data_IF_165344514374
#
_entry.id   IF_165344514374
#
_cell.length_a   1.000
_cell.length_b   1.000
_cell.length_c   1.000
_cell.angle_alpha   90.00
_cell.angle_beta   90.00
_cell.angle_gamma   90.00
#
_symmetry.space_group_name_H-M   'P 1'
#
loop_
_entity.id
_entity.type
_entity.pdbx_description
1 polymer ?
#
# COMPACT_ATOMS: atom_id res chain seq x y z
N UNK A 1 -5.36 35.37 -9.69
CA UNK A 1 -4.79 34.71 -8.73
C UNK A 1 -5.45 34.91 -7.57
N UNK A 2 -6.19 34.03 -7.36
CA UNK A 2 -7.01 33.91 -6.23
C UNK A 2 -8.10 33.24 -5.69
N UNK A 3 -8.40 32.55 -6.17
CA UNK A 3 -8.88 30.96 -6.15
C UNK A 3 -8.28 29.82 -5.24
N UNK A 4 -7.35 29.56 -5.53
CA UNK A 4 -6.19 28.68 -5.10
C UNK A 4 -6.20 28.78 -3.89
N UNK A 5 -5.55 30.36 -3.36
CA UNK A 5 -5.79 30.10 -1.38
C UNK A 5 -6.97 29.75 -0.88
N UNK A 6 -8.11 30.22 -1.85
CA UNK A 6 -9.24 29.58 -0.63
C UNK A 6 -9.18 28.06 -0.47
N UNK A 7 -9.26 27.10 -1.52
CA UNK A 7 -9.10 25.90 -1.95
C UNK A 7 -8.18 25.76 -0.66
N UNK A 8 -7.16 25.72 -0.67
CA UNK A 8 -5.90 25.68 0.36
C UNK A 8 -6.40 25.58 2.16
N UNK A 9 -7.26 26.73 2.00
CA UNK A 9 -8.11 27.59 3.26
C UNK A 9 -8.38 25.93 3.89
N UNK A 10 -9.46 25.68 3.23
CA UNK A 10 -10.45 24.69 2.96
C UNK A 10 -10.13 23.20 3.71
N UNK A 11 -9.12 22.93 3.34
CA UNK A 11 -8.08 21.47 3.44
C UNK A 11 -7.08 21.95 4.58
N UNK A 12 -6.77 23.15 5.25
CA UNK A 12 -6.01 23.39 6.53
C UNK A 12 -6.68 23.64 7.94
N UNK A 13 -8.51 23.73 7.51
CA UNK A 13 -8.99 23.86 8.56
C UNK A 13 -10.17 23.15 8.04
N UNK A 14 -10.53 21.94 8.17
CA UNK A 14 -11.68 20.96 7.75
C UNK A 14 -12.21 20.74 9.01
N UNK A 15 -13.72 21.01 9.04
CA UNK A 15 -14.44 21.03 10.00
C UNK A 15 -15.05 19.30 10.23
N UNK A 16 -15.15 19.57 11.76
CA UNK A 16 -15.71 18.21 12.10
C UNK A 16 -16.66 17.51 11.57
N UNK A 17 -17.01 15.89 11.51
CA UNK A 17 -18.10 15.49 11.29
C UNK A 17 -19.53 16.11 11.91
N UNK A 18 -19.63 15.96 13.16
CA UNK A 18 -20.86 17.02 13.60
C UNK A 18 -20.98 18.53 13.25
N UNK A 19 -19.97 19.18 12.97
CA UNK A 19 -19.80 20.73 12.31
C UNK A 19 -20.40 20.49 10.59
N UNK A 20 -20.29 19.71 10.05
CA UNK A 20 -20.85 19.41 8.85
C UNK A 20 -22.12 18.93 8.53
N UNK A 21 -22.27 18.26 9.70
CA UNK A 21 -23.96 17.56 10.16
C UNK A 21 -24.67 19.10 10.20
N UNK A 22 -24.18 19.52 11.34
CA UNK A 22 -24.62 21.00 11.53
C UNK A 22 -24.91 22.42 10.99
N UNK A 23 -24.14 22.12 9.80
CA UNK A 23 -23.89 23.33 8.35
C UNK A 23 -24.98 22.72 7.42
N UNK A 24 -25.33 21.47 7.51
CA UNK A 24 -25.92 21.05 6.92
C UNK A 24 -27.23 21.24 7.01
N UNK A 25 -27.78 21.05 8.46
CA UNK A 25 -29.21 21.56 8.79
C UNK A 25 -29.98 22.45 8.64
N UNK A 26 -28.60 23.79 9.03
CA UNK A 26 -28.96 25.00 8.64
C UNK A 26 -28.97 25.35 7.07
N UNK A 27 -28.86 24.20 6.07
CA UNK A 27 -28.62 24.78 4.69
C UNK A 27 -30.58 25.03 4.75
N UNK A 28 -31.10 25.73 3.60
CA UNK A 28 -32.15 26.01 2.79
C UNK A 28 -32.59 25.22 2.02
N UNK A 29 -32.29 23.70 2.34
CA UNK A 29 -32.84 22.54 1.21
C UNK A 29 -33.76 22.04 2.06
N UNK A 30 -34.32 21.10 1.03
CA UNK A 30 -34.90 20.24 1.17
C UNK A 30 -34.82 19.18 1.83
N UNK A 31 -36.01 18.61 2.62
CA UNK A 31 -35.47 17.14 3.80
C UNK A 31 -34.80 16.39 3.43
N UNK A 32 -34.72 15.62 2.11
CA UNK A 32 -34.73 14.55 1.13
C UNK A 32 -33.36 14.83 1.12
N UNK A 33 -32.95 16.22 0.56
CA UNK A 33 -32.14 16.56 0.19
C UNK A 33 -30.49 16.31 1.27
N UNK A 34 -31.04 16.81 2.29
CA UNK A 34 -30.30 17.09 3.75
C UNK A 34 -30.02 15.49 4.11
N UNK A 35 -31.22 14.69 4.04
CA UNK A 35 -31.10 13.03 4.03
C UNK A 35 -30.01 12.10 3.04
N UNK A 36 -29.82 12.68 2.13
CA UNK A 36 -29.13 11.92 1.00
C UNK A 36 -27.73 12.39 1.05
N UNK A 37 -27.54 14.27 1.74
CA UNK A 37 -26.07 14.63 1.93
C UNK A 37 -25.47 14.31 3.48
N UNK A 38 -26.24 13.83 4.34
CA UNK A 38 -26.43 12.97 5.48
C UNK A 38 -25.36 11.69 5.31
N UNK A 39 -26.48 10.87 4.80
CA UNK A 39 -25.65 9.57 4.35
C UNK A 39 -24.77 9.54 3.53
N UNK A 40 -24.37 10.50 2.37
CA UNK A 40 -22.86 10.33 1.64
C UNK A 40 -22.15 10.79 2.91
N UNK A 41 -22.01 11.74 3.38
CA UNK A 41 -21.12 11.95 4.74
C UNK A 41 -20.98 10.14 5.58
N UNK A 42 -21.87 10.42 6.04
CA UNK A 42 -21.70 8.93 6.83
C UNK A 42 -21.37 7.74 5.98
N UNK A 43 -21.24 7.79 4.45
CA UNK A 43 -20.59 6.24 4.10
C UNK A 43 -19.46 6.80 3.95
N UNK A 44 -18.99 8.09 3.22
CA UNK A 44 -17.84 8.30 2.99
C UNK A 44 -16.85 8.25 3.86
N UNK A 45 -17.31 8.65 5.60
CA UNK A 45 -16.57 8.58 6.83
C UNK A 45 -16.04 6.94 6.91
N UNK A 46 -17.69 6.20 6.65
CA UNK A 46 -17.01 4.92 7.18
C UNK A 46 -15.75 4.20 6.26
N UNK A 47 -15.77 4.05 4.94
CA UNK A 47 -15.26 3.87 3.84
C UNK A 47 -13.71 4.76 4.27
N UNK A 48 -13.85 5.89 4.82
CA UNK A 48 -12.47 6.71 5.32
C UNK A 48 -11.61 5.54 6.61
N UNK A 49 -13.08 4.79 7.83
CA UNK A 49 -11.93 4.49 8.69
C UNK A 49 -11.61 2.82 8.29
N UNK A 50 -12.30 2.46 7.19
CA UNK A 50 -12.06 1.33 6.96
C UNK A 50 -10.53 0.73 6.18
N UNK A 51 -10.32 2.37 5.30
CA UNK A 51 -9.27 2.43 4.74
C UNK A 51 -7.98 2.98 5.78
N UNK A 52 -8.18 3.64 6.60
CA UNK A 52 -7.46 3.38 7.85
C UNK A 52 -6.39 2.45 8.30
N UNK A 53 -7.61 1.58 8.68
CA UNK A 53 -7.47 0.08 9.09
C UNK A 53 -6.97 -0.70 8.38
N UNK A 54 -6.82 -1.12 7.43
CA UNK A 54 -6.31 -1.88 6.26
C UNK A 54 -4.99 -0.94 6.33
N UNK A 55 -4.64 0.32 6.13
CA UNK A 55 -3.37 0.71 6.19
C UNK A 55 -2.47 0.46 7.41
N UNK A 56 -3.22 0.36 8.63
CA UNK A 56 -2.67 0.20 9.88
C UNK A 56 -1.89 -1.42 9.72
N UNK A 57 -3.00 -2.50 9.04
CA UNK A 57 -2.64 -3.53 9.72
C UNK A 57 -1.81 -4.06 8.23
N UNK A 58 -1.45 -3.22 6.94
CA UNK A 58 0.00 -3.37 6.36
C UNK A 58 1.15 -3.37 7.30
N UNK A 59 1.26 -2.28 7.72
CA UNK A 59 2.13 -1.45 8.61
C UNK A 59 2.42 -2.32 9.41
N UNK A 60 1.59 -3.06 10.54
CA UNK A 60 2.13 -3.67 11.41
C UNK A 60 2.76 -5.23 10.95
N UNK A 61 1.98 -5.65 9.36
CA UNK A 61 2.73 -6.46 8.94
C UNK A 61 3.99 -6.10 8.19
N UNK A 62 4.45 -5.07 7.40
CA UNK A 62 5.68 -4.59 7.10
C UNK A 62 6.71 -4.68 8.22
N UNK A 63 6.36 -4.12 9.36
CA UNK A 63 7.00 -4.22 10.58
C UNK A 63 7.35 -5.46 10.84
N UNK A 64 6.64 -5.69 11.45
CA UNK A 64 6.91 -7.75 11.82
C UNK A 64 7.91 -8.50 10.80
N UNK A 65 7.41 -8.14 9.79
CA UNK A 65 8.33 -8.97 8.54
C UNK A 65 9.82 -8.41 8.75
N UNK A 66 9.97 -6.78 8.94
CA UNK A 66 11.13 -6.56 8.72
C UNK A 66 12.21 -6.86 9.65
N UNK A 67 11.39 -7.07 11.20
CA UNK A 67 12.10 -7.86 12.19
C UNK A 67 12.38 -9.29 12.45
N UNK A 68 11.60 -9.90 11.26
CA UNK A 68 11.82 -11.33 11.75
C UNK A 68 12.82 -11.64 10.64
N UNK A 69 13.07 -10.90 9.55
CA UNK A 69 13.93 -11.30 8.23
C UNK A 69 15.03 -10.46 7.85
N UNK A 70 16.20 -10.46 8.43
CA UNK A 70 17.08 -9.00 8.03
C UNK A 70 17.50 -9.14 6.80
N UNK A 71 16.95 -9.97 6.28
CA UNK A 71 17.42 -10.70 4.48
C UNK A 71 16.72 -10.51 3.47
N UNK A 72 17.74 -9.84 2.32
CA UNK A 72 16.69 -9.16 1.10
C UNK A 72 15.50 -9.87 0.76
N UNK A 73 15.01 -10.77 0.87
CA UNK A 73 13.95 -11.52 0.58
C UNK A 73 12.62 -10.47 0.77
N UNK A 74 13.18 -9.83 1.83
CA UNK A 74 11.71 -8.89 2.68
C UNK A 74 11.71 -8.17 1.17
N UNK A 75 12.15 -7.37 0.51
CA UNK A 75 11.84 -6.29 -0.36
C UNK A 75 10.57 -7.10 -1.65
N UNK A 76 10.80 -7.87 -2.15
CA UNK A 76 10.28 -8.82 -2.63
C UNK A 76 8.61 -9.19 -2.66
N UNK A 77 8.48 -9.88 -1.10
CA UNK A 77 7.97 -10.84 -0.09
C UNK A 77 6.80 -9.39 0.43
N UNK A 78 7.20 -8.33 1.11
CA UNK A 78 6.59 -6.48 0.93
C UNK A 78 5.98 -6.19 -0.14
N UNK A 79 7.22 -5.95 -1.10
CA UNK A 79 6.23 -5.45 -2.42
C UNK A 79 5.40 -5.84 -3.05
N UNK A 80 5.03 -8.16 -2.93
CA UNK A 80 3.87 -8.63 -3.13
C UNK A 80 2.47 -8.27 -2.41
N UNK A 81 3.05 -7.94 -0.90
CA UNK A 81 2.06 -8.13 -0.24
C UNK A 81 1.04 -6.41 0.17
N UNK A 82 2.41 -5.43 0.11
CA UNK A 82 1.62 -4.14 -0.34
C UNK A 82 1.32 -4.14 -1.71
N UNK A 83 1.34 -4.26 -2.81
CA UNK A 83 1.34 -4.59 -4.04
C UNK A 83 -0.62 -5.42 -3.82
N UNK A 84 -0.75 -6.34 -3.36
CA UNK A 84 -1.78 -7.21 -2.88
C UNK A 84 -2.63 -6.53 -2.40
N UNK A 85 -2.26 -6.30 -1.26
CA UNK A 85 -3.32 -5.29 -0.32
C UNK A 85 -3.34 -4.04 -0.76
N UNK A 86 -2.78 -2.93 -1.30
CA UNK A 86 -4.01 -1.82 -2.30
C UNK A 86 -4.50 -2.13 -3.48
N UNK A 87 -3.96 -3.23 -3.73
CA UNK A 87 -5.41 -4.01 -4.84
C UNK A 87 -6.59 -4.40 -4.44
N UNK A 88 -6.26 -4.74 -3.13
CA UNK A 88 -7.71 -5.04 -2.41
C UNK A 88 -8.49 -4.05 -2.36
N UNK A 89 -8.74 -2.75 -2.47
CA UNK A 89 -9.13 -1.43 -1.91
C UNK A 89 -9.73 -1.25 -3.89
N UNK A 90 -11.32 -1.99 -3.29
CA UNK A 90 -12.20 -1.80 -4.81
C UNK A 90 -12.58 -0.49 -5.41
N UNK A 91 -11.63 0.21 -5.30
CA UNK A 91 -12.26 1.86 -5.92
C UNK A 91 -10.18 2.35 -6.28
N UNK A 92 -9.48 2.34 -5.40
CA UNK A 92 -8.23 2.87 -5.57
C UNK A 92 -7.57 1.60 -6.34
N UNK A 93 -7.70 0.56 -5.96
CA UNK A 93 -7.50 -1.07 -6.91
C UNK A 93 -7.66 -1.08 -8.33
N UNK A 94 -9.04 -0.43 -8.32
CA UNK A 94 -9.35 -0.67 -9.76
C UNK A 94 -8.60 0.48 -11.61
N UNK A 95 -8.50 1.67 -10.64
CA UNK A 95 -7.99 2.63 -11.41
C UNK A 95 -6.16 2.61 -10.99
N UNK A 96 -5.69 2.58 -9.88
CA UNK A 96 -4.09 2.34 -10.00
C UNK A 96 -3.61 1.10 -10.16
N UNK A 97 -4.51 -0.09 -9.77
CA UNK A 97 -3.61 -1.39 -10.16
C UNK A 97 -2.97 -1.55 -11.40
N UNK A 98 -4.03 -1.15 -12.56
CA UNK A 98 -3.46 -1.26 -14.00
C UNK A 98 -2.14 -1.16 -13.92
N UNK A 99 -1.41 -0.02 -13.47
CA UNK A 99 -0.42 1.22 -13.66
C UNK A 99 0.86 0.94 -12.55
N UNK A 100 0.51 1.17 -11.18
CA UNK A 100 1.16 1.13 -10.30
C UNK A 100 1.51 -0.50 -10.13
N UNK A 101 0.42 -1.42 -10.15
CA UNK A 101 0.68 -2.72 -10.09
C UNK A 101 1.96 -3.17 -10.55
N UNK A 102 1.99 -3.27 -12.21
CA UNK A 102 3.23 -3.54 -12.94
C UNK A 102 4.70 -2.80 -12.69
N UNK A 103 4.38 -1.28 -12.27
CA UNK A 103 5.28 -0.87 -11.66
C UNK A 103 5.46 -0.78 -10.14
N UNK A 104 5.43 -1.34 -9.25
CA UNK A 104 5.28 -1.96 -7.85
C UNK A 104 6.12 -3.10 -8.08
N UNK A 105 5.47 -4.53 -8.87
CA UNK A 105 6.04 -5.50 -9.20
C UNK A 105 7.16 -5.62 -9.76
N UNK A 106 7.69 -4.65 -11.00
CA UNK A 106 8.71 -4.77 -11.53
C UNK A 106 10.19 -3.69 -10.71
N UNK A 107 9.32 -2.48 -9.82
CA UNK A 107 10.59 -2.10 -8.95
C UNK A 107 11.36 -3.01 -8.04
N UNK A 108 10.19 -3.97 -7.45
CA UNK A 108 10.60 -5.12 -6.06
C UNK A 108 11.07 -6.22 -6.72
N UNK A 109 10.86 -6.99 -8.23
CA UNK A 109 11.85 -7.85 -8.30
C UNK A 109 13.30 -7.11 -8.63
N UNK A 110 12.88 -5.91 -9.42
CA UNK A 110 14.53 -5.31 -9.64
C UNK A 110 15.29 -4.99 -8.56
N UNK A 111 14.90 -5.16 -7.36
CA UNK A 111 15.62 -4.41 -6.17
C UNK A 111 16.01 -5.91 -5.42
N UNK A 112 15.25 -6.71 -5.73
CA UNK A 112 15.37 -8.11 -4.91
C UNK A 112 16.50 -8.58 -5.79
N UNK A 113 16.03 -9.19 -7.13
CA UNK A 113 17.25 -9.15 -7.56
C UNK A 113 19.09 -8.71 -7.39
N UNK A 114 18.84 -7.17 -7.58
CA UNK A 114 20.04 -6.70 -7.44
C UNK A 114 20.73 -6.46 -5.62
N UNK A 115 20.15 -6.89 -4.68
CA UNK A 115 20.45 -7.18 -3.74
C UNK A 115 20.79 -8.84 -3.43
N UNK A 116 20.47 -9.66 -4.15
CA UNK A 116 20.40 -11.21 -3.81
C UNK A 116 21.92 -11.28 -4.95
N UNK A 117 21.97 -10.85 -5.87
CA UNK A 117 23.76 -10.10 -6.57
C UNK A 117 24.74 -9.62 -5.20
N UNK A 118 24.22 -8.84 -3.80
CA UNK A 118 25.26 -8.67 -3.31
C UNK A 118 25.75 -9.69 -2.40
N UNK A 119 24.80 -10.48 -2.41
CA UNK A 119 25.00 -11.44 -1.05
C UNK A 119 25.31 -12.79 -1.80
N UNK A 120 26.97 -12.77 -1.67
CA UNK A 120 27.55 -14.03 -1.90
C UNK A 120 26.78 -15.25 -1.69
N UNK A 121 25.81 -15.69 -1.13
CA UNK A 121 25.42 -17.00 -0.33
C UNK A 121 25.38 -17.69 -1.41
N UNK A 122 24.87 -16.98 -2.73
CA UNK A 122 24.48 -17.90 -4.15
C UNK A 122 25.78 -18.12 -4.62
N UNK A 123 27.16 -17.57 -4.74
CA UNK A 123 27.95 -18.08 -5.60
C UNK A 123 28.71 -19.14 -4.72
N UNK A 124 28.63 -19.36 -3.35
CA UNK A 124 29.01 -20.26 -2.44
C UNK A 124 28.20 -21.32 -2.24
N UNK A 125 27.15 -21.74 -3.03
CA UNK A 125 26.54 -22.82 -2.97
C UNK A 125 26.56 -23.24 -4.70
N UNK A 126 26.88 -22.43 -5.63
CA UNK A 126 27.07 -22.98 -6.90
C UNK A 126 28.76 -23.21 -6.92
N UNK A 127 29.31 -22.67 -5.86
CA UNK A 127 30.66 -23.96 -5.90
C UNK A 127 30.63 -24.61 -5.18
N UNK A 128 29.85 -25.02 -3.66
CA UNK A 128 29.60 -26.20 -3.33
C UNK A 128 28.95 -27.20 -3.92
N UNK A 129 28.05 -26.69 -5.01
CA UNK A 129 27.62 -27.44 -6.01
C UNK A 129 28.28 -28.36 -7.23
N UNK A 130 29.58 -27.20 -7.50
CA UNK A 130 30.36 -27.62 -8.47
C UNK A 130 31.37 -28.65 -7.86
N UNK A 131 31.92 -28.48 -6.34
CA UNK A 131 32.65 -29.30 -5.77
C UNK A 131 31.66 -30.51 -5.79
N UNK A 132 30.38 -31.08 -5.61
CA UNK A 132 30.06 -31.89 -5.34
C UNK A 132 30.00 -33.14 -6.80
N UNK A 133 29.63 -32.17 -7.62
CA UNK A 133 29.30 -32.88 -9.17
C UNK A 133 30.80 -33.03 -9.61
N UNK A 134 32.06 -32.36 -9.26
CA UNK A 134 33.36 -33.07 -9.76
C UNK A 134 33.64 -34.53 -8.97
N UNK A 135 33.19 -34.26 -7.33
CA UNK A 135 33.40 -35.28 -6.90
C UNK A 135 32.59 -36.47 -6.89
N UNK A 136 31.66 -36.40 -8.24
CA UNK A 136 31.16 -37.67 -8.07
C UNK A 136 31.40 -38.17 -9.63
N UNK A 137 31.89 -36.99 -10.45
CA UNK A 137 32.01 -37.19 -11.85
C UNK A 137 33.57 -37.91 -11.80
N UNK A 138 34.26 -37.71 -10.69
CA UNK A 138 35.64 -38.30 -10.46
C UNK A 138 35.58 -39.75 -9.82
N UNK A 139 34.63 -40.26 -9.19
CA UNK A 139 34.23 -41.32 -8.36
C UNK A 139 33.67 -42.55 -9.26
N UNK A 140 32.68 -41.97 -10.56
CA UNK A 140 32.20 -42.65 -11.43
C UNK A 140 32.76 -43.37 -12.33
#
# INVERSE_FOLDING_TARGET
>A
MSQISCVDAIWDNLPSRRELHSRLDHLALPADAKVLMGRLLETTATVAGRIIEVGRRILSFVLEMVRSFPGTTLGALVGLTVTSLVGSIPLLGFVLGPIAGPLLAAFMITQGALADMRNSTVERQIALFGAKLDAVVANG
#
